data_IF_723217299545
#
_entry.id   IF_723217299545
#
_cell.length_a   1.000
_cell.length_b   1.000
_cell.length_c   1.000
_cell.angle_alpha   90.00
_cell.angle_beta   90.00
_cell.angle_gamma   90.00
#
_symmetry.space_group_name_H-M   'P 1'
#
loop_
_entity.id
_entity.type
_entity.pdbx_description
1 polymer ?
#
# COMPACT_ATOMS: atom_id res chain seq x y z
N UNK A 1 9.28 -10.91 1.36
CA UNK A 1 9.53 -10.02 -0.20
C UNK A 1 9.31 -9.02 0.20
N UNK A 2 10.40 -8.25 -1.05
CA UNK A 2 9.64 -6.94 -1.00
C UNK A 2 9.32 -6.30 -2.79
N UNK A 3 8.72 -5.83 -3.39
CA UNK A 3 8.56 -5.73 -4.61
C UNK A 3 8.79 -4.10 -4.66
N UNK A 4 9.63 -4.26 -6.02
CA UNK A 4 10.35 -3.49 -6.89
C UNK A 4 11.19 -2.42 -5.33
N UNK A 5 12.32 -3.77 -5.62
CA UNK A 5 12.89 -3.54 -4.03
C UNK A 5 14.11 -3.27 -4.68
N UNK A 6 14.40 -3.00 -5.84
CA UNK A 6 15.92 -2.46 -6.76
C UNK A 6 16.47 -1.41 -6.38
N UNK A 7 15.37 -0.30 -6.31
CA UNK A 7 15.97 1.23 -5.88
C UNK A 7 15.12 2.01 -5.21
N UNK A 8 15.33 3.12 -4.74
CA UNK A 8 14.84 3.71 -3.80
C UNK A 8 14.29 3.45 -2.43
N UNK A 9 12.78 3.43 -2.13
CA UNK A 9 12.36 2.94 -0.99
C UNK A 9 12.30 1.43 -0.81
N UNK A 10 11.71 0.91 -1.97
CA UNK A 10 11.96 -0.58 -1.79
C UNK A 10 13.06 -1.10 -1.03
N UNK A 11 14.58 -0.80 -1.83
CA UNK A 11 15.61 -1.13 -1.58
C UNK A 11 15.86 -0.91 -0.21
N UNK A 12 15.40 0.39 0.59
CA UNK A 12 15.50 0.38 2.14
C UNK A 12 14.81 -0.36 2.79
N UNK A 13 14.13 -0.70 1.93
CA UNK A 13 12.86 -2.09 2.93
C UNK A 13 13.97 -3.24 3.11
N UNK A 14 14.80 -3.46 2.21
CA UNK A 14 15.02 -4.60 1.99
C UNK A 14 16.35 -4.82 2.47
N UNK A 15 16.88 -3.51 2.57
CA UNK A 15 18.31 -3.28 3.54
C UNK A 15 18.22 -3.16 5.00
N UNK A 16 17.24 -2.58 5.18
CA UNK A 16 16.50 -2.34 6.83
C UNK A 16 16.13 -4.13 7.35
N UNK A 17 15.22 -4.54 7.03
CA UNK A 17 14.64 -6.18 6.47
C UNK A 17 15.82 -7.33 6.92
N UNK A 18 16.86 -7.34 6.17
CA UNK A 18 17.95 -8.04 6.06
C UNK A 18 18.83 -7.30 7.52
N UNK A 19 19.24 -6.14 7.94
CA UNK A 19 20.04 -5.92 9.00
C UNK A 19 19.20 -6.27 10.24
N UNK A 20 17.88 -6.65 9.96
CA UNK A 20 17.45 -6.89 11.28
C UNK A 20 17.33 -8.85 11.19
N UNK A 21 17.97 -9.37 10.18
CA UNK A 21 18.23 -10.91 10.10
C UNK A 21 17.06 -11.39 9.55
N UNK A 22 15.84 -10.60 8.53
CA UNK A 22 14.89 -11.47 8.06
C UNK A 22 15.64 -11.65 6.63
N UNK A 23 15.62 -13.24 6.38
CA UNK A 23 15.82 -13.85 4.58
C UNK A 23 15.02 -12.96 3.58
N UNK A 24 15.44 -12.11 2.39
CA UNK A 24 14.52 -11.33 1.86
C UNK A 24 14.87 -11.87 0.21
N UNK A 25 13.73 -11.52 -0.47
CA UNK A 25 13.74 -11.95 -1.55
C UNK A 25 13.68 -10.46 -2.02
N UNK A 26 14.27 -10.06 -2.92
CA UNK A 26 14.73 -8.81 -3.66
C UNK A 26 14.16 -8.90 -5.00
N UNK A 27 12.83 -8.35 -4.76
CA UNK A 27 11.99 -8.40 -6.52
C UNK A 27 12.03 -7.04 -6.74
N UNK A 28 12.35 -6.91 -8.31
CA UNK A 28 12.22 -5.49 -9.13
C UNK A 28 12.38 -6.14 -10.41
N UNK A 29 11.45 -5.58 -11.59
CA UNK A 29 11.40 -6.02 -12.73
C UNK A 29 12.82 -5.46 -13.32
N UNK A 30 13.25 -3.96 -13.19
CA UNK A 30 14.24 -3.13 -13.34
C UNK A 30 13.50 -1.97 -14.63
N UNK A 31 12.75 -2.10 -14.81
CA UNK A 31 11.63 -1.12 -15.62
C UNK A 31 12.12 0.41 -15.18
N UNK A 32 11.98 0.85 -16.35
CA UNK A 32 11.80 2.50 -16.55
C UNK A 32 11.35 3.13 -15.04
N UNK A 33 11.22 4.50 -14.64
CA UNK A 33 9.35 5.12 -13.73
C UNK A 33 8.63 4.98 -14.70
N UNK A 34 8.61 4.67 -15.81
CA UNK A 34 7.46 5.11 -16.71
C UNK A 34 6.84 3.09 -16.97
N UNK A 35 7.20 2.36 -16.24
CA UNK A 35 7.18 0.78 -16.62
C UNK A 35 7.33 0.16 -17.70
N UNK A 36 8.53 0.82 -18.58
CA UNK A 36 8.91 -0.15 -19.87
C UNK A 36 10.35 -0.35 -19.68
N UNK A 37 10.27 -2.00 -20.27
CA UNK A 37 11.68 -2.29 -20.69
C UNK A 37 11.38 -3.66 -19.00
N UNK A 38 12.99 -3.95 -19.11
CA UNK A 38 13.22 -5.04 -18.09
C UNK A 38 14.55 -5.35 -17.73
N UNK A 39 15.05 -4.84 -16.58
CA UNK A 39 16.55 -5.45 -16.33
C UNK A 39 17.18 -6.26 -14.90
N UNK A 40 17.10 -7.07 -14.80
CA UNK A 40 17.28 -8.23 -13.58
C UNK A 40 18.78 -7.43 -12.99
N UNK A 41 19.47 -7.42 -13.60
CA UNK A 41 20.40 -6.96 -12.92
C UNK A 41 20.42 -5.84 -11.68
N UNK A 42 19.22 -5.35 -11.47
CA UNK A 42 18.65 -4.12 -10.83
C UNK A 42 18.39 -4.83 -9.47
N UNK A 43 17.85 -6.17 -9.53
CA UNK A 43 17.33 -6.96 -8.22
C UNK A 43 18.52 -7.55 -7.79
N UNK A 44 19.42 -7.95 -8.87
CA UNK A 44 20.56 -8.72 -8.34
C UNK A 44 22.03 -7.86 -7.35
N UNK A 45 21.98 -6.56 -8.02
CA UNK A 45 23.10 -5.56 -7.73
C UNK A 45 22.12 -5.49 -6.08
N UNK A 46 20.92 -5.48 -5.76
CA UNK A 46 20.58 -4.88 -4.08
C UNK A 46 20.83 -6.44 -3.30
N UNK A 47 20.44 -7.47 -4.19
CA UNK A 47 20.42 -8.67 -2.90
C UNK A 47 22.14 -9.05 -3.05
N UNK A 48 22.95 -8.81 -3.74
CA UNK A 48 24.36 -8.55 -3.60
C UNK A 48 25.00 -7.73 -2.20
N UNK A 49 24.77 -6.53 -2.52
CA UNK A 49 24.71 -5.83 -1.51
C UNK A 49 24.52 -6.07 0.07
N UNK A 50 22.85 -6.81 -0.26
CA UNK A 50 22.95 -7.47 1.24
C UNK A 50 23.74 -8.51 1.69
N UNK A 51 24.17 -9.12 0.95
CA UNK A 51 25.00 -10.58 1.45
C UNK A 51 26.27 -9.72 1.63
N UNK A 52 26.85 -8.96 0.76
CA UNK A 52 28.00 -8.10 1.32
C UNK A 52 28.40 -7.74 2.52
N UNK A 53 26.97 -7.03 3.07
CA UNK A 53 26.92 -7.11 4.26
C UNK A 53 26.69 -7.81 5.78
N UNK A 54 26.61 -9.18 5.33
CA UNK A 54 26.24 -10.51 6.19
C UNK A 54 24.67 -10.67 5.96
N UNK A 55 23.78 -9.73 5.40
CA UNK A 55 22.83 -10.46 5.48
C UNK A 55 22.25 -11.86 4.54
N UNK A 56 21.04 -12.01 4.17
CA UNK A 56 20.69 -13.19 3.24
C UNK A 56 19.15 -12.51 2.38
N UNK A 57 19.98 -13.05 1.49
CA UNK A 57 18.70 -12.24 0.16
C UNK A 57 18.77 -13.44 -1.01
N UNK A 58 17.89 -13.51 -1.79
CA UNK A 58 17.61 -13.87 -3.15
C UNK A 58 17.07 -12.63 -4.06
N UNK A 59 17.47 -12.48 -5.30
CA UNK A 59 16.72 -11.51 -6.53
C UNK A 59 15.82 -12.40 -7.49
N UNK A 60 14.86 -11.47 -7.31
CA UNK A 60 13.47 -11.91 -8.80
C UNK A 60 13.71 -11.13 -9.69
N UNK A 61 12.94 -11.34 -10.58
CA UNK A 61 12.79 -10.30 -11.90
C UNK A 61 11.26 -10.35 -12.22
N UNK A 62 10.32 -11.11 -11.95
CA UNK A 62 9.34 -11.65 -12.39
C UNK A 62 7.97 -10.34 -12.37
N UNK A 63 7.51 -10.24 -13.14
CA UNK A 63 6.60 -8.57 -13.35
C UNK A 63 5.17 -8.82 -12.54
N UNK A 64 4.91 -8.78 -11.45
CA UNK A 64 3.74 -8.69 -10.19
C UNK A 64 2.87 -7.99 -11.20
N UNK A 65 2.64 -7.23 -12.43
CA UNK A 65 1.67 -6.60 -12.91
C UNK A 65 0.88 -8.13 -13.40
N UNK A 66 1.58 -9.06 -13.59
CA UNK A 66 1.11 -10.27 -14.34
C UNK A 66 0.87 -11.54 -13.00
N UNK A 67 -0.67 -12.20 -13.12
CA UNK A 67 -0.95 -13.14 -12.16
C UNK A 67 0.03 -14.10 -12.15
N UNK A 68 0.78 -14.46 -13.45
CA UNK A 68 1.73 -15.54 -13.46
C UNK A 68 3.32 -15.59 -12.73
N UNK A 69 3.79 -13.83 -12.90
CA UNK A 69 4.89 -13.49 -12.86
C UNK A 69 4.68 -13.38 -10.95
N UNK A 70 3.31 -12.42 -10.63
CA UNK A 70 3.41 -12.70 -8.96
C UNK A 70 3.67 -14.02 -8.61
N UNK A 71 3.24 -15.26 -9.26
CA UNK A 71 2.90 -16.44 -8.85
C UNK A 71 4.58 -17.53 -8.69
N UNK A 72 5.09 -16.79 -9.87
CA UNK A 72 6.53 -17.61 -9.93
C UNK A 72 7.43 -16.43 -8.87
N UNK A 73 7.12 -15.79 -8.36
CA UNK A 73 7.76 -14.98 -6.97
C UNK A 73 7.74 -15.53 -5.88
N UNK A 74 6.17 -15.82 -5.45
CA UNK A 74 5.70 -16.25 -5.04
C UNK A 74 6.47 -17.94 -4.19
N UNK A 75 5.80 -18.65 -5.46
CA UNK A 75 6.64 -19.61 -5.56
C UNK A 75 8.07 -20.39 -5.26
N UNK A 76 9.45 -19.18 -5.85
CA UNK A 76 10.85 -18.61 -5.95
C UNK A 76 10.93 -18.57 -4.31
N UNK A 77 10.24 -17.99 -4.14
CA UNK A 77 10.42 -17.33 -2.59
C UNK A 77 10.36 -18.64 -1.32
N UNK A 78 9.15 -19.15 -1.46
CA UNK A 78 9.03 -20.86 -1.08
C UNK A 78 10.07 -21.55 -1.60
N UNK A 79 10.52 -21.71 -2.38
CA UNK A 79 11.12 -22.50 -3.00
C UNK A 79 13.20 -22.37 -2.36
N UNK A 80 13.18 -20.81 -2.07
CA UNK A 80 14.55 -20.77 -1.44
C UNK A 80 14.33 -20.68 0.09
N UNK A 81 13.31 -20.25 0.33
CA UNK A 81 13.34 -19.98 2.13
C UNK A 81 12.64 -20.74 3.10
N UNK A 82 11.54 -21.61 2.07
CA UNK A 82 10.69 -22.83 2.40
C UNK A 82 9.04 -21.88 3.01
N UNK A 83 9.04 -20.79 3.01
CA UNK A 83 7.85 -20.24 3.93
C UNK A 83 8.05 -19.02 3.31
N UNK A 84 6.83 -18.08 3.22
CA UNK A 84 6.58 -16.75 3.03
C UNK A 84 5.94 -16.01 4.61
N UNK A 85 6.51 -15.05 5.37
CA UNK A 85 5.80 -14.18 6.01
C UNK A 85 5.51 -13.39 6.21
N UNK A 86 6.19 -12.16 5.20
CA UNK A 86 5.78 -10.89 5.06
C UNK A 86 6.07 -10.78 3.74
N UNK A 87 4.83 -9.63 3.17
CA UNK A 87 4.52 -9.46 1.72
C UNK A 87 4.92 -8.08 1.92
N UNK A 88 5.85 -6.94 1.13
CA UNK A 88 5.87 -5.85 0.98
C UNK A 88 5.75 -5.64 -0.38
N UNK A 89 4.57 -4.91 -1.15
CA UNK A 89 3.81 -4.56 -2.21
C UNK A 89 4.24 -2.98 -2.60
N UNK A 90 5.53 -2.59 -2.64
CA UNK A 90 5.88 -1.69 -2.84
C UNK A 90 6.45 -0.99 -4.26
N UNK A 91 6.12 -2.44 -5.08
CA UNK A 91 6.58 -1.90 -6.80
C UNK A 91 5.36 -0.89 -7.20
N UNK A 92 5.73 0.23 -7.91
CA UNK A 92 5.44 0.95 -8.98
C UNK A 92 6.14 1.64 -9.92
N UNK A 93 5.12 2.67 -10.80
CA UNK A 93 5.48 3.27 -11.80
C UNK A 93 4.95 4.71 -11.84
N UNK A 94 5.89 5.45 -12.70
CA UNK A 94 4.84 7.08 -12.59
C UNK A 94 5.32 7.64 -13.95
N UNK A 95 3.89 7.69 -14.22
CA UNK A 95 3.59 8.66 -15.60
C UNK A 95 2.85 9.85 -15.67
N UNK A 96 3.77 11.18 -15.96
CA UNK A 96 2.69 12.43 -15.48
C UNK A 96 1.62 12.53 -16.86
N UNK A 97 0.37 12.95 -16.33
CA UNK A 97 -0.49 13.23 -17.71
C UNK A 97 -1.80 14.11 -17.09
N UNK A 98 -1.80 15.26 -17.61
CA UNK A 98 -3.20 15.99 -17.18
C UNK A 98 -4.48 15.28 -17.33
N UNK A 99 -5.39 14.89 -16.94
CA UNK A 99 -7.05 15.32 -17.48
C UNK A 99 -7.19 16.63 -18.17
N UNK A 100 -7.93 15.82 -19.70
CA UNK A 100 -8.08 15.00 -20.22
C UNK A 100 -7.15 14.34 -21.09
N UNK A 101 -5.46 14.35 -20.83
CA UNK A 101 -4.79 14.05 -21.52
C UNK A 101 -4.32 12.26 -21.49
N UNK A 102 -4.68 12.23 -20.47
CA UNK A 102 -4.30 10.71 -19.70
C UNK A 102 -5.42 9.56 -20.32
N UNK A 103 -4.55 9.24 -21.13
CA UNK A 103 -5.26 8.17 -21.90
C UNK A 103 -5.82 6.64 -21.20
N UNK A 104 -6.69 5.44 -22.01
CA UNK A 104 -6.97 4.59 -21.22
C UNK A 104 -5.59 3.52 -21.09
N UNK A 105 -4.82 3.33 -21.78
CA UNK A 105 -3.76 2.51 -21.64
C UNK A 105 -2.53 3.12 -20.28
N UNK A 106 -2.56 4.45 -20.21
CA UNK A 106 -1.70 4.67 -19.06
C UNK A 106 -2.55 4.61 -17.83
N UNK A 107 -4.21 4.68 -18.07
CA UNK A 107 -4.46 4.42 -16.73
C UNK A 107 -4.72 2.88 -16.39
N UNK A 108 -4.90 1.91 -17.09
CA UNK A 108 -4.63 0.85 -17.30
C UNK A 108 -3.47 0.07 -16.34
N UNK A 109 -2.16 0.92 -17.21
CA UNK A 109 -0.84 0.46 -16.33
C UNK A 109 -0.57 0.64 -15.68
N UNK A 110 -1.04 1.72 -14.49
CA UNK A 110 -1.15 2.30 -13.33
C UNK A 110 -1.86 1.54 -12.51
N UNK A 111 -3.09 1.36 -12.89
CA UNK A 111 -4.21 0.17 -11.93
C UNK A 111 -3.32 -1.49 -12.12
N UNK A 112 -2.85 -1.68 -13.44
CA UNK A 112 -2.02 -2.90 -13.31
C UNK A 112 -0.82 -3.59 -12.56
N UNK A 113 -0.18 -2.17 -12.23
CA UNK A 113 1.42 -2.88 -11.62
C UNK A 113 1.07 -2.16 -10.08
N UNK A 114 0.30 -0.84 -9.73
CA UNK A 114 0.05 -0.82 -8.31
C UNK A 114 -1.03 -1.48 -7.81
N UNK A 115 -2.61 -1.62 -8.05
CA UNK A 115 -3.64 -2.43 -7.54
C UNK A 115 -3.19 -3.50 -7.45
N UNK A 116 -3.13 -4.10 -9.26
CA UNK A 116 -2.99 -5.14 -9.33
C UNK A 116 -1.89 -6.40 -9.19
N UNK A 117 -0.63 -5.64 -8.99
CA UNK A 117 0.55 -6.02 -8.55
C UNK A 117 0.04 -6.68 -7.19
N UNK A 118 -0.37 -5.67 -6.27
CA UNK A 118 -0.44 -5.63 -4.92
C UNK A 118 -1.68 -6.93 -5.08
N UNK A 119 -2.70 -6.78 -5.53
CA UNK A 119 -3.47 -7.76 -5.48
C UNK A 119 -2.95 -9.11 -5.65
N UNK A 120 -2.17 -9.29 -6.84
CA UNK A 120 -1.88 -10.61 -7.36
C UNK A 120 -1.09 -11.37 -6.51
N UNK A 121 0.44 -10.61 -6.04
CA UNK A 121 1.12 -11.01 -5.03
C UNK A 121 0.69 -11.81 -3.36
N UNK A 122 -0.28 -10.71 -3.03
CA UNK A 122 -1.13 -11.07 -2.03
C UNK A 122 -2.00 -12.37 -2.50
N UNK A 123 -2.46 -12.47 -3.32
CA UNK A 123 -3.25 -13.57 -3.32
C UNK A 123 -2.44 -15.02 -3.63
N UNK A 124 -1.30 -14.59 -4.10
CA UNK A 124 -0.44 -15.76 -4.65
C UNK A 124 0.23 -16.15 -3.30
N UNK A 125 0.66 -15.52 -2.02
CA UNK A 125 1.32 -15.72 -1.02
C UNK A 125 -0.13 -15.95 0.01
N UNK A 126 -1.15 -15.62 -0.01
CA UNK A 126 -1.79 -16.03 1.03
C UNK A 126 -2.25 -17.21 1.82
N UNK A 127 -2.68 -18.43 0.58
CA UNK A 127 -2.46 -19.99 1.23
C UNK A 127 -1.48 -20.41 1.94
N UNK A 128 0.19 -19.68 1.79
CA UNK A 128 0.92 -20.01 2.61
C UNK A 128 1.15 -19.46 3.95
N UNK A 129 0.10 -17.94 4.03
CA UNK A 129 -0.23 -16.87 5.22
C UNK A 129 -0.61 -17.71 5.73
N UNK A 130 -2.26 -18.41 5.61
CA UNK A 130 -3.11 -19.08 6.21
C UNK A 130 -2.66 -20.26 6.72
N UNK A 131 -2.35 -21.00 5.94
CA UNK A 131 -1.29 -22.52 6.44
C UNK A 131 0.00 -22.13 7.54
N UNK A 132 0.07 -21.09 7.47
CA UNK A 132 1.27 -20.78 8.46
C UNK A 132 0.44 -20.02 10.16
N UNK A 133 -0.64 -19.69 9.88
CA UNK A 133 -1.50 -18.64 10.58
C UNK A 133 -0.60 -17.62 11.51
N UNK A 134 -0.02 -16.98 10.00
CA UNK A 134 0.79 -15.77 10.03
C UNK A 134 1.04 -14.99 8.71
N UNK A 135 0.80 -14.12 8.97
CA UNK A 135 1.35 -12.70 7.74
C UNK A 135 1.26 -11.56 8.11
N UNK A 136 2.49 -10.83 7.62
CA UNK A 136 2.14 -9.57 7.85
C UNK A 136 2.43 -9.28 6.09
N UNK A 137 1.08 -8.24 5.47
CA UNK A 137 1.24 -7.39 4.32
C UNK A 137 1.19 -6.08 4.41
N UNK A 138 2.08 -5.50 4.34
CA UNK A 138 2.47 -3.81 3.83
C UNK A 138 1.92 -3.36 2.00
N UNK A 139 1.13 -2.61 2.19
CA UNK A 139 0.92 -2.42 0.71
C UNK A 139 1.29 -0.95 0.94
N UNK A 140 2.15 -0.51 -0.57
CA UNK A 140 2.41 0.90 -0.61
C UNK A 140 0.95 2.07 -1.34
N UNK A 141 0.44 2.79 -0.30
CA UNK A 141 -0.23 4.32 -0.77
C UNK A 141 0.31 5.03 -1.54
N UNK A 142 0.04 6.39 -1.35
CA UNK A 142 0.21 7.59 -1.01
C UNK A 142 -0.55 8.62 -0.58
N UNK A 143 -0.18 10.04 -0.74
CA UNK A 143 -0.90 11.39 -0.13
C UNK A 143 -1.59 11.81 -1.01
N UNK A 144 -1.17 11.02 -2.74
CA UNK A 144 -1.49 11.58 -4.35
C UNK A 144 -3.20 10.83 -3.80
N UNK A 145 -3.30 9.77 -3.19
CA UNK A 145 -4.76 9.56 -3.16
C UNK A 145 -5.53 10.63 -2.70
N UNK A 146 -5.61 11.57 -2.25
CA UNK A 146 -6.00 12.52 -1.75
C UNK A 146 -6.26 14.00 -2.62
N UNK A 147 -5.98 13.80 -4.09
CA UNK A 147 -5.97 14.41 -5.10
C UNK A 147 -4.88 14.93 -5.95
N UNK A 148 -4.65 14.36 -6.85
CA UNK A 148 -3.17 14.94 -7.78
C UNK A 148 -3.70 15.13 -9.69
N UNK A 149 -3.53 16.85 -9.51
CA UNK A 149 -4.25 17.15 -10.48
C UNK A 149 -3.44 16.58 -12.13
N UNK A 150 -2.23 16.24 -12.18
CA UNK A 150 -1.43 15.69 -13.19
C UNK A 150 -1.02 14.63 -13.23
N UNK A 151 -2.14 13.63 -12.01
CA UNK A 151 -2.02 12.24 -12.43
C UNK A 151 -3.16 11.28 -11.82
N UNK A 152 -4.33 11.55 -12.44
CA UNK A 152 -5.54 10.62 -12.06
C UNK A 152 -5.25 9.42 -12.04
N UNK A 153 -4.62 8.80 -12.92
CA UNK A 153 -4.17 7.71 -12.56
C UNK A 153 -3.98 6.43 -11.52
N UNK A 154 -2.53 7.53 -11.55
CA UNK A 154 -2.02 6.79 -10.09
C UNK A 154 -2.40 7.22 -8.55
N UNK A 155 -3.24 8.25 -8.56
CA UNK A 155 -4.06 8.56 -7.50
C UNK A 155 -5.27 7.50 -7.27
N UNK A 156 -6.33 7.09 -8.31
CA UNK A 156 -6.97 6.13 -8.54
C UNK A 156 -6.60 5.01 -8.26
N UNK A 157 -5.34 4.18 -8.92
CA UNK A 157 -4.48 3.06 -8.03
C UNK A 157 -4.05 3.26 -6.56
N UNK A 158 -3.77 4.29 -6.12
CA UNK A 158 -3.14 4.77 -4.81
C UNK A 158 -4.24 4.62 -4.01
N UNK A 159 -5.47 5.02 -3.85
CA UNK A 159 -6.35 4.90 -3.33
C UNK A 159 -7.62 3.50 -3.54
N UNK A 160 -7.20 2.95 -4.74
CA UNK A 160 -7.63 1.58 -4.97
C UNK A 160 -6.67 0.49 -3.99
N UNK A 161 -5.43 0.45 -3.49
CA UNK A 161 -5.04 -0.13 -2.72
C UNK A 161 -5.32 -0.34 -1.30
N UNK A 162 -5.91 1.00 -0.73
CA UNK A 162 -6.74 1.33 0.52
C UNK A 162 -7.68 0.73 0.55
N UNK A 163 -8.83 0.24 -0.22
CA UNK A 163 -9.82 -0.32 -0.36
C UNK A 163 -9.19 -2.34 -0.21
N UNK A 164 -8.36 -2.38 -1.31
CA UNK A 164 -8.05 -3.66 -1.28
C UNK A 164 -7.40 -4.05 0.18
N UNK A 165 -6.60 -3.30 0.61
CA UNK A 165 -5.78 -3.76 1.79
C UNK A 165 -7.05 -3.36 3.14
N UNK A 166 -8.07 -2.49 3.38
CA UNK A 166 -9.04 -2.85 4.02
C UNK A 166 -9.53 -4.06 3.60
N UNK A 167 -10.58 -4.51 2.84
CA UNK A 167 -11.14 -5.64 2.55
C UNK A 167 -9.99 -6.90 3.53
N UNK A 168 -8.60 -7.00 2.90
CA UNK A 168 -7.65 -7.79 3.12
C UNK A 168 -7.48 -8.09 4.71
N UNK A 169 -7.43 -7.25 5.08
CA UNK A 169 -7.36 -7.03 7.18
C UNK A 169 -8.40 -7.62 7.42
N UNK A 170 -9.98 -7.77 7.04
CA UNK A 170 -11.12 -8.37 7.30
C UNK A 170 -10.80 -9.84 6.92
N UNK A 171 -10.59 -9.84 5.98
CA UNK A 171 -10.47 -11.66 5.61
C UNK A 171 -9.26 -12.00 6.41
N UNK A 172 -8.18 -11.63 7.02
CA UNK A 172 -7.06 -12.03 7.44
C UNK A 172 -7.64 -12.00 8.93
N UNK A 173 -8.08 -11.56 9.67
CA UNK A 173 -8.75 -11.48 11.54
C UNK A 173 -7.95 -12.62 11.49
N UNK A 174 -9.09 -13.70 11.39
CA UNK A 174 -8.95 -15.40 11.61
C UNK A 174 -7.58 -15.82 11.45
N UNK A 175 -7.05 -15.85 10.72
CA UNK A 175 -5.49 -16.35 10.52
C UNK A 175 -4.35 -15.46 11.11
N UNK A 176 -4.15 -14.37 11.69
CA UNK A 176 -2.98 -13.86 12.31
C UNK A 176 -2.25 -13.18 11.10
N UNK A 177 -3.30 -12.78 10.15
CA UNK A 177 -2.56 -12.06 8.84
C UNK A 177 -3.20 -10.40 9.51
N UNK A 178 -2.05 -9.76 9.14
CA UNK A 178 -2.03 -8.08 9.15
C UNK A 178 -2.18 -7.35 8.36
N UNK A 179 -2.72 -6.40 7.44
CA UNK A 179 -2.53 -6.05 6.39
C UNK A 179 -2.63 -4.58 6.64
N UNK A 180 -1.89 -3.85 6.14
CA UNK A 180 -1.63 -2.36 6.48
C UNK A 180 -1.49 -1.65 5.37
N UNK A 181 -1.26 -0.26 5.10
CA UNK A 181 -0.82 0.52 3.81
C UNK A 181 -0.30 1.29 4.64
N UNK A 182 1.07 1.93 4.11
CA UNK A 182 2.19 2.93 3.94
C UNK A 182 2.02 3.46 3.21
N UNK A 183 2.13 5.33 3.23
CA UNK A 183 2.10 5.94 2.45
C UNK A 183 3.34 6.90 2.61
N UNK A 184 4.53 6.89 1.74
CA UNK A 184 5.76 7.46 1.56
C UNK A 184 5.91 8.87 1.31
N UNK A 185 6.45 9.43 2.33
CA UNK A 185 6.57 10.84 2.15
C UNK A 185 8.41 10.86 1.60
N UNK A 186 9.05 10.52 0.89
CA UNK A 186 10.58 10.03 0.25
C UNK A 186 10.79 10.69 -0.75
N UNK A 187 11.94 11.60 -1.24
CA UNK A 187 11.97 12.05 -2.48
C UNK A 187 12.87 10.91 -3.22
N UNK A 188 12.44 10.60 -4.08
CA UNK A 188 12.82 9.19 -4.94
C UNK A 188 13.23 9.86 -6.89
N UNK A 189 13.49 9.12 -7.67
CA UNK A 189 13.62 9.66 -9.19
C UNK A 189 11.80 9.41 -9.06
N UNK A 190 10.71 9.34 -8.48
CA UNK A 190 9.46 9.69 -8.91
C UNK A 190 8.87 10.65 -8.62
N UNK A 191 9.69 11.24 -7.81
CA UNK A 191 9.42 12.94 -7.00
C UNK A 191 9.31 13.90 -8.00
N UNK A 192 9.91 13.53 -9.12
CA UNK A 192 10.63 14.77 -10.14
C UNK A 192 12.10 15.40 -9.65
N UNK A 193 11.53 16.45 -9.92
CA UNK A 193 13.77 17.56 -10.06
C UNK A 193 14.04 17.49 -8.53
N UNK A 194 15.46 17.53 -7.91
CA UNK A 194 15.39 17.62 -6.85
C UNK A 194 15.27 19.10 -6.24
N UNK A 195 14.68 18.91 -5.21
CA UNK A 195 14.61 20.52 -4.62
C UNK A 195 14.91 20.45 -2.99
N UNK A 196 15.09 22.01 -2.30
CA UNK A 196 16.40 22.32 -1.31
C UNK A 196 15.84 21.06 -0.25
N UNK A 197 14.42 20.71 -0.02
CA UNK A 197 13.98 19.60 1.27
C UNK A 197 14.34 17.91 0.49
N UNK A 198 15.29 17.84 -0.18
CA UNK A 198 15.77 16.30 -1.44
C UNK A 198 16.14 15.32 0.25
N UNK A 199 17.46 15.92 0.48
CA UNK A 199 18.34 15.17 1.60
C UNK A 199 17.63 15.30 3.12
N UNK A 200 16.63 15.74 3.16
CA UNK A 200 15.93 15.38 4.02
C UNK A 200 14.77 14.20 4.21
N UNK A 201 14.51 13.82 3.05
CA UNK A 201 13.32 13.09 2.15
C UNK A 201 14.11 11.71 1.75
N UNK A 202 15.09 11.28 2.38
CA UNK A 202 15.68 10.28 1.85
C UNK A 202 14.84 8.93 2.45
N UNK A 203 14.92 7.99 1.68
CA UNK A 203 14.27 6.62 1.45
C UNK A 203 14.24 5.93 2.64
N UNK A 204 15.35 5.82 3.38
CA UNK A 204 15.48 4.79 4.44
C UNK A 204 15.10 6.02 5.83
N UNK A 205 14.88 6.99 5.61
CA UNK A 205 13.26 8.03 6.59
C UNK A 205 11.86 7.43 6.78
N UNK A 206 12.00 6.27 6.08
CA UNK A 206 10.44 5.42 5.48
C UNK A 206 10.38 4.54 6.05
N UNK A 207 11.46 3.42 6.43
CA UNK A 207 12.06 1.85 6.05
C UNK A 207 11.51 1.66 7.91
N UNK A 208 11.93 2.53 8.85
CA UNK A 208 11.87 1.60 10.06
C UNK A 208 9.83 1.63 10.28
N UNK A 209 8.74 2.61 9.57
CA UNK A 209 7.60 1.87 9.91
C UNK A 209 7.09 0.86 8.97
N UNK A 210 7.60 0.96 7.45
CA UNK A 210 7.13 -0.36 6.94
C UNK A 210 8.01 -1.57 7.45
N UNK A 211 9.01 -1.59 8.30
CA UNK A 211 9.58 -2.87 9.15
C UNK A 211 8.70 -2.91 10.31
N UNK A 212 8.27 -1.60 10.78
CA UNK A 212 7.58 -2.07 11.84
C UNK A 212 6.16 -2.62 11.96
N UNK A 213 5.54 -2.24 10.41
CA UNK A 213 4.34 -2.95 9.93
C UNK A 213 4.30 -4.05 9.55
N UNK A 214 5.37 -4.47 9.30
CA UNK A 214 6.06 -5.91 8.72
C UNK A 214 6.79 -7.04 10.33
N UNK A 215 6.46 -6.32 11.34
CA UNK A 215 6.96 -6.57 12.51
C UNK A 215 5.66 -7.91 13.09
N UNK A 216 6.01 -9.08 14.21
CA UNK A 216 5.48 -9.81 14.73
C UNK A 216 4.16 -9.14 15.74
N UNK A 217 5.18 -7.72 16.40
CA UNK A 217 4.95 -7.40 17.67
C UNK A 217 3.56 -5.67 16.57
N UNK A 218 3.60 -5.85 15.55
CA UNK A 218 2.95 -4.90 15.39
C UNK A 218 1.07 -4.57 15.24
N UNK A 219 1.01 -4.13 16.32
CA UNK A 219 -0.92 -4.30 16.65
C UNK A 219 -1.99 -3.91 15.62
N UNK A 220 -1.71 -3.56 14.60
CA UNK A 220 -3.07 -3.02 13.98
C UNK A 220 -2.67 -3.79 12.74
N UNK A 221 -3.95 -3.80 12.18
CA UNK A 221 -4.28 -4.32 10.69
C UNK A 221 -5.80 -3.23 10.26
N UNK A 222 -5.61 -3.11 8.77
CA UNK A 222 -6.61 -2.06 8.21
C UNK A 222 -6.53 -0.89 8.42
N UNK A 223 -4.85 -0.12 8.31
CA UNK A 223 -4.82 0.90 9.26
C UNK A 223 -3.40 1.48 8.16
N UNK A 224 -3.19 3.21 7.79
CA UNK A 224 -3.11 3.94 7.11
C UNK A 224 -1.63 4.57 7.66
N UNK A 225 -0.24 4.59 7.20
CA UNK A 225 0.37 4.96 8.12
C UNK A 225 1.58 5.91 7.17
N UNK A 226 1.46 7.65 7.14
CA UNK A 226 2.42 8.17 6.65
C UNK A 226 3.72 7.98 7.10
N UNK A 227 4.53 8.08 6.31
CA UNK A 227 6.43 8.07 6.89
C UNK A 227 7.46 8.94 5.87
N UNK A 228 8.27 9.20 6.98
CA UNK A 228 9.39 9.86 6.27
C UNK A 228 9.93 11.27 6.70
N UNK A 229 10.75 12.15 6.05
CA UNK A 229 11.43 13.03 6.66
C UNK A 229 11.06 13.51 8.35
N UNK A 230 11.29 12.25 9.09
CA UNK A 230 11.61 11.64 10.10
C UNK A 230 10.08 11.97 11.08
N UNK A 231 9.32 12.06 10.39
CA UNK A 231 7.60 11.95 10.92
C UNK A 231 6.99 10.72 10.70
N UNK A 232 6.07 10.46 11.47
CA UNK A 232 4.92 9.14 11.12
C UNK A 232 3.60 9.57 11.74
N UNK A 233 2.65 9.61 10.80
CA UNK A 233 1.51 9.38 11.56
C UNK A 233 0.62 8.38 10.84
N UNK A 234 -0.99 8.62 11.43
CA UNK A 234 -1.57 7.74 11.34
C UNK A 234 -2.72 8.77 10.22
N UNK A 235 -3.21 8.05 8.91
CA UNK A 235 -3.76 8.99 8.17
C UNK A 235 -4.97 7.85 8.09
N UNK A 236 -6.38 8.37 8.24
CA UNK A 236 -7.79 7.51 8.02
C UNK A 236 -8.59 8.40 7.37
N UNK A 237 -9.63 7.37 7.38
CA UNK A 237 -10.99 7.60 6.34
C UNK A 237 -12.01 7.90 8.10
N UNK A 238 -12.65 8.93 8.04
CA UNK A 238 -13.31 9.12 9.00
C UNK A 238 -15.02 9.49 8.58
N UNK A 239 -16.28 9.58 9.44
CA UNK A 239 -17.56 9.88 8.75
C UNK A 239 -18.42 10.89 9.76
N UNK A 240 -18.85 11.82 9.37
CA UNK A 240 -19.67 12.76 10.25
C UNK A 240 -20.78 11.91 10.66
N UNK A 241 -21.35 12.19 11.87
CA UNK A 241 -22.50 12.00 12.48
C UNK A 241 -23.75 12.40 11.47
N UNK A 242 -23.37 13.15 10.60
CA UNK A 242 -24.73 13.86 9.38
C UNK A 242 -26.21 14.47 10.62
N UNK A 243 -27.10 13.72 9.60
CA UNK A 243 -28.46 14.40 9.79
C UNK A 243 -29.41 12.87 9.54
N UNK A 244 -29.99 13.16 10.58
CA UNK A 244 -31.34 11.79 9.64
C UNK A 244 -32.90 12.70 10.01
N UNK A 245 -32.97 12.50 9.14
CA UNK A 245 -34.49 12.74 8.25
C UNK A 245 -35.41 12.74 9.13
N UNK A 246 -36.48 13.39 9.88
CA UNK A 246 -37.94 13.24 10.55
C UNK A 246 -39.01 12.58 9.91
N UNK A 247 -38.93 12.49 8.15
CA UNK A 247 -39.82 11.89 7.29
C UNK A 247 -39.26 11.13 6.41
N UNK A 248 -39.95 9.97 6.78
CA UNK A 248 -39.20 8.95 5.80
C UNK A 248 -38.88 8.77 4.44
N UNK A 249 -39.25 10.14 3.75
CA UNK A 249 -39.25 10.47 2.50
C UNK A 249 -38.49 11.57 2.13
N UNK A 250 -37.09 12.08 2.14
CA UNK A 250 -37.05 13.20 2.73
C UNK A 250 -36.75 13.51 1.18
N UNK A 251 -36.72 15.01 0.94
CA UNK A 251 -36.69 16.25 -0.35
C UNK A 251 -35.10 16.35 -0.50
N UNK A 252 -34.84 16.92 -1.72
CA UNK A 252 -33.53 17.37 -1.83
C UNK A 252 -33.49 18.94 -1.32
N UNK A 253 -34.31 19.81 -1.10
CA UNK A 253 -34.87 20.67 0.12
C UNK A 253 -34.31 19.98 1.43
N UNK A 254 -34.52 19.64 2.21
CA UNK A 254 -34.22 18.65 3.41
C UNK A 254 -32.86 18.67 3.60
N UNK A 255 -32.23 17.89 2.22
CA UNK A 255 -30.83 17.83 2.13
C UNK A 255 -30.41 19.44 2.11
N UNK A 256 -30.69 20.22 1.30
CA UNK A 256 -29.83 20.92 1.40
C UNK A 256 -30.18 22.18 3.08
N UNK A 257 -31.15 22.58 3.66
CA UNK A 257 -31.60 22.84 4.85
C UNK A 257 -31.32 22.51 5.62
N UNK A 258 -30.69 20.90 5.63
CA UNK A 258 -29.85 20.28 6.67
C UNK A 258 -28.01 20.22 6.48
N UNK A 259 -27.78 20.68 5.39
CA UNK A 259 -26.06 20.64 4.55
C UNK A 259 -25.18 21.00 5.98
N UNK A 260 -25.40 22.39 6.46
CA UNK A 260 -24.28 22.50 7.48
C UNK A 260 -24.32 21.23 8.76
N UNK A 261 -25.65 20.33 8.91
CA UNK A 261 -25.24 19.40 9.97
C UNK A 261 -24.68 18.44 9.08
N UNK A 262 -25.35 17.91 7.81
CA UNK A 262 -24.49 16.80 7.18
C UNK A 262 -22.85 16.92 7.59
N UNK A 263 -22.44 18.40 6.94
CA UNK A 263 -21.18 18.71 7.34
C UNK A 263 -20.07 18.60 8.26
N UNK A 264 -20.79 18.80 9.60
CA UNK A 264 -20.47 19.26 10.71
C UNK A 264 -19.35 17.59 11.34
N UNK A 265 -17.89 18.12 10.97
CA UNK A 265 -16.98 17.21 11.57
C UNK A 265 -17.10 16.97 12.92
N UNK A 266 -17.22 17.70 14.23
CA UNK A 266 -18.06 17.37 15.41
C UNK A 266 -18.30 16.06 15.90
N UNK A 267 -17.13 15.37 16.41
CA UNK A 267 -17.70 14.11 16.68
C UNK A 267 -18.02 13.01 15.99
N UNK A 268 -17.24 13.54 14.72
CA UNK A 268 -16.95 12.06 13.40
C UNK A 268 -16.57 10.88 14.17
N UNK A 269 -16.57 10.02 13.52
CA UNK A 269 -16.14 8.81 14.19
C UNK A 269 -15.52 7.99 12.77
N UNK A 270 -14.43 7.05 13.10
CA UNK A 270 -13.53 6.23 12.34
C UNK A 270 -13.77 4.64 12.33
N UNK A 271 -14.23 4.42 11.35
CA UNK A 271 -15.07 3.04 11.84
C UNK A 271 -13.25 2.11 11.29
N UNK A 272 -13.27 0.85 11.95
CA UNK A 272 -12.69 0.09 12.04
C UNK A 272 -12.97 -1.10 10.69
N UNK A 273 -13.80 -1.61 10.21
CA UNK A 273 -14.74 -1.76 9.01
C UNK A 273 -15.94 -1.53 8.66
N UNK A 274 -16.53 -1.88 7.37
CA UNK A 274 -18.25 -1.46 7.17
C UNK A 274 -19.01 -2.18 7.71
N UNK A 275 -18.85 -3.05 8.68
CA UNK A 275 -20.03 -3.73 9.96
C UNK A 275 -19.79 -2.53 11.00
N UNK A 276 -19.03 -2.23 11.23
CA UNK A 276 -18.86 -0.99 12.25
C UNK A 276 -19.57 0.28 11.80
N UNK A 277 -18.80 0.32 10.59
CA UNK A 277 -19.79 2.13 9.72
C UNK A 277 -21.03 1.57 9.96
N UNK A 278 -21.52 0.15 9.08
CA UNK A 278 -23.20 0.16 8.93
C UNK A 278 -23.80 0.10 10.49
N UNK A 279 -22.93 -0.07 11.50
CA UNK A 279 -23.75 0.03 12.89
C UNK A 279 -23.86 1.31 13.36
N UNK A 280 -22.73 2.05 12.86
CA UNK A 280 -22.90 3.41 13.58
C UNK A 280 -24.25 4.30 12.68
N UNK A 281 -23.78 3.81 10.91
CA UNK A 281 -25.09 4.94 10.34
C UNK A 281 -26.22 4.80 10.27
N UNK A 282 -26.67 3.09 10.44
CA UNK A 282 -27.96 2.45 10.82
C UNK A 282 -28.51 2.80 11.81
N UNK A 283 -27.93 3.09 13.38
CA UNK A 283 -28.11 2.97 14.71
C UNK A 283 -29.67 3.51 14.89
N UNK A 284 -29.87 4.46 14.29
CA UNK A 284 -30.93 5.18 14.29
C UNK A 284 -32.67 4.81 13.92
N UNK A 285 -32.21 3.58 13.29
CA UNK A 285 -33.42 3.02 12.66
C UNK A 285 -33.64 1.86 14.08
N UNK A 286 -32.48 1.42 15.06
CA UNK A 286 -32.66 0.06 15.89
C UNK A 286 -33.03 1.22 18.30
N UNK A 287 -33.26 2.30 17.73
CA UNK A 287 -33.65 3.05 18.55
C UNK A 287 -32.36 3.39 20.00
N UNK A 288 -31.66 3.13 19.25
CA UNK A 288 -30.18 3.84 20.57
C UNK A 288 -29.95 5.31 21.22
#
# INVERSE_FOLDING_TARGET
>A
MVTGAGRGIGRAYAQLLAQRGARVVVNDLGGSMEGTGADADVALAVAAEIEAAGGTAAADANDVATVAGAQALIDATVEQFERVDVVINNAGIMRWAQFPDADAELFARHLAVHLGGSFNTTRAAWPYLVGQRYGRIVMTTSTGMLGLADNTAYAAAKAGVVGLMRSLSSAGAGHDIKVNCIAPAAFTRMAGPATSVAGHMAPDLVAPMAAFLAHEDCPVSGEIYVAGAGRFARLFLASTNGYVASTPEPTIEDVAQHWATINDETGYFVPADLMGWSAAFLGHLFGS
#
